data_IF_483608749895
#
_entry.id   IF_483608749895
#
_cell.length_a   1.000
_cell.length_b   1.000
_cell.length_c   1.000
_cell.angle_alpha   90.00
_cell.angle_beta   90.00
_cell.angle_gamma   90.00
#
_symmetry.space_group_name_H-M   'P 1'
#
loop_
_entity.id
_entity.type
_entity.pdbx_description
1 polymer ?
#
# COMPACT_ATOMS: atom_id res chain seq x y z
N UNK A 1 -10.44 28.58 10.90
CA UNK A 1 -10.03 27.42 11.54
C UNK A 1 -9.02 26.36 10.93
N UNK A 2 -8.16 25.72 11.44
CA UNK A 2 -7.25 25.10 10.76
C UNK A 2 -7.95 23.36 10.18
N UNK A 3 -7.94 23.34 9.15
CA UNK A 3 -8.81 21.73 8.63
C UNK A 3 -7.52 20.90 8.64
N UNK A 4 -6.39 20.83 9.55
CA UNK A 4 -5.61 20.08 9.51
C UNK A 4 -6.16 18.48 10.31
N UNK A 5 -6.01 17.53 9.85
CA UNK A 5 -6.66 16.47 10.41
C UNK A 5 -5.01 15.77 10.89
N UNK A 6 -5.22 14.63 12.29
CA UNK A 6 -4.66 14.14 12.99
C UNK A 6 -4.12 13.09 11.82
N UNK A 7 -2.44 12.50 12.24
CA UNK A 7 -2.08 12.11 11.13
C UNK A 7 -1.40 11.03 11.98
N UNK A 8 -1.83 9.44 11.89
CA UNK A 8 -1.05 8.18 12.18
C UNK A 8 -0.59 7.56 11.10
N UNK A 9 0.60 6.54 12.51
CA UNK A 9 1.79 5.79 11.46
C UNK A 9 0.57 4.60 11.84
N UNK A 10 0.48 3.72 10.48
CA UNK A 10 -0.08 2.14 10.40
C UNK A 10 0.33 1.40 9.60
N UNK A 11 0.25 0.08 9.85
CA UNK A 11 0.71 -1.01 8.88
C UNK A 11 -0.10 -0.23 6.98
N UNK A 12 0.39 -0.61 6.09
CA UNK A 12 -0.32 -0.44 4.52
C UNK A 12 -1.21 -0.99 4.76
N UNK A 13 -1.00 -2.88 5.34
CA UNK A 13 -2.49 -3.76 5.26
C UNK A 13 -3.51 -3.03 6.26
N UNK A 14 -3.60 -1.25 6.57
CA UNK A 14 -4.49 -1.34 7.80
C UNK A 14 -5.09 -0.13 6.61
N UNK A 15 -4.74 -0.03 5.25
CA UNK A 15 -4.63 1.41 4.69
C UNK A 15 -6.24 0.71 3.84
N UNK A 16 -7.48 1.29 3.52
CA UNK A 16 -8.32 0.87 3.06
C UNK A 16 -9.10 2.14 1.72
N UNK A 17 -10.12 1.66 0.94
CA UNK A 17 -10.55 2.82 0.49
C UNK A 17 -11.08 3.49 1.02
N UNK A 18 -11.06 4.72 0.73
CA UNK A 18 -11.50 5.82 1.28
C UNK A 18 -10.66 7.15 2.26
N UNK A 19 -9.17 6.17 2.58
CA UNK A 19 -8.47 6.95 3.34
C UNK A 19 -7.08 7.70 2.78
N UNK A 20 -6.89 8.40 3.20
CA UNK A 20 -6.22 9.47 2.44
C UNK A 20 -4.39 8.52 3.18
N UNK A 21 -4.19 8.73 2.13
CA UNK A 21 -2.64 7.97 2.12
C UNK A 21 -1.37 8.53 2.12
N UNK A 22 -0.15 8.91 3.28
CA UNK A 22 0.66 9.55 2.07
C UNK A 22 1.94 8.43 1.59
N UNK A 23 1.96 9.07 0.31
CA UNK A 23 2.77 7.57 -0.46
C UNK A 23 4.69 8.15 0.18
N UNK A 24 4.99 7.00 0.22
CA UNK A 24 5.97 6.95 1.53
C UNK A 24 7.27 7.50 0.35
N UNK A 25 6.95 7.41 -0.78
CA UNK A 25 8.35 7.63 -2.26
C UNK A 25 8.14 8.89 -2.67
N UNK A 26 6.94 9.44 -2.95
CA UNK A 26 6.56 10.88 -3.20
C UNK A 26 6.18 11.95 -2.29
N UNK A 27 6.09 11.78 -1.07
CA UNK A 27 5.60 12.41 0.07
C UNK A 27 4.16 12.64 -0.36
N UNK A 28 3.08 12.66 -1.66
CA UNK A 28 2.01 13.34 -1.90
C UNK A 28 0.88 12.30 -0.83
N UNK A 29 0.19 13.26 -0.82
CA UNK A 29 -1.36 12.84 -0.17
C UNK A 29 -1.96 11.99 -1.46
N UNK A 30 -2.46 11.22 -1.15
CA UNK A 30 -3.14 10.27 -2.02
C UNK A 30 -4.59 9.63 -1.22
N UNK A 31 -5.95 10.32 -2.26
CA UNK A 31 -6.92 9.45 -1.66
C UNK A 31 -6.83 8.25 -2.79
N UNK A 32 -7.46 6.78 -1.44
CA UNK A 32 -7.37 5.52 -1.53
C UNK A 32 -9.04 5.32 -2.42
N UNK A 33 -8.93 5.23 -4.12
CA UNK A 33 -10.51 4.67 -4.60
C UNK A 33 -10.01 3.18 -4.57
N UNK A 34 -9.17 2.38 -5.03
CA UNK A 34 -9.61 1.20 -5.13
C UNK A 34 -8.17 0.28 -5.08
N UNK A 35 -8.17 -0.95 -4.55
CA UNK A 35 -7.35 -1.79 -3.86
C UNK A 35 -7.54 -2.96 -4.58
N UNK A 36 -6.08 -3.75 -5.05
CA UNK A 36 -6.28 -4.99 -5.58
C UNK A 36 -5.43 -5.95 -5.13
N UNK A 37 -5.37 -7.35 -4.39
CA UNK A 37 -4.86 -8.10 -4.69
C UNK A 37 -3.89 -9.07 -5.06
N UNK A 38 -2.89 -9.35 -5.20
CA UNK A 38 -2.64 -10.02 -6.42
C UNK A 38 -0.99 -10.65 -5.68
N UNK A 39 -0.75 -11.79 -6.48
CA UNK A 39 0.11 -12.78 -6.14
C UNK A 39 1.37 -12.86 -7.72
N UNK A 40 2.33 -12.90 -6.67
CA UNK A 40 3.45 -13.04 -7.56
C UNK A 40 4.13 -14.72 -7.65
N UNK A 41 4.34 -15.40 -8.32
CA UNK A 41 5.26 -16.74 -8.47
C UNK A 41 6.39 -16.26 -8.59
N UNK A 42 7.37 -16.60 -7.51
CA UNK A 42 8.47 -16.00 -7.71
C UNK A 42 9.46 -17.70 -8.19
N UNK A 43 9.83 -18.35 -9.52
CA UNK A 43 10.47 -19.00 -10.08
C UNK A 43 11.92 -19.44 -9.96
N UNK A 44 12.45 -18.28 -10.01
CA UNK A 44 13.77 -18.12 -9.74
C UNK A 44 14.45 -18.53 -8.91
N UNK A 45 13.44 -18.72 -7.46
CA UNK A 45 14.06 -19.51 -5.96
C UNK A 45 13.67 -20.54 -5.80
N UNK A 46 13.33 -21.32 -7.17
CA UNK A 46 12.93 -22.72 -6.97
C UNK A 46 14.20 -23.63 -7.05
N UNK A 47 14.51 -24.30 -6.54
CA UNK A 47 15.56 -25.59 -6.77
C UNK A 47 14.56 -26.70 -7.55
N UNK A 48 15.25 -27.21 -8.17
CA UNK A 48 14.32 -28.54 -8.96
C UNK A 48 13.46 -29.42 -8.02
N UNK A 49 12.37 -29.15 -8.06
CA UNK A 49 11.84 -30.14 -7.02
C UNK A 49 11.03 -29.45 -5.89
N UNK A 50 11.24 -27.86 -5.88
CA UNK A 50 10.79 -27.40 -4.83
C UNK A 50 9.48 -26.56 -5.29
N UNK A 51 8.42 -26.30 -4.01
CA UNK A 51 7.30 -25.26 -4.77
C UNK A 51 7.64 -24.38 -4.77
N UNK A 52 7.56 -23.83 -5.86
CA UNK A 52 6.97 -21.83 -6.08
C UNK A 52 6.93 -21.37 -4.91
N UNK A 53 7.74 -20.10 -4.35
CA UNK A 53 7.27 -19.16 -3.91
C UNK A 53 6.71 -18.22 -4.31
N UNK A 54 5.09 -18.09 -3.45
CA UNK A 54 3.83 -17.06 -3.78
C UNK A 54 4.41 -16.18 -3.18
N UNK A 55 4.53 -14.72 -3.58
CA UNK A 55 4.30 -13.40 -2.76
C UNK A 55 2.85 -12.93 -3.01
N UNK A 56 2.42 -13.10 -1.98
CA UNK A 56 1.09 -11.93 -2.03
C UNK A 56 1.07 -10.44 -2.06
N UNK A 57 0.59 -9.63 -2.58
CA UNK A 57 1.10 -8.02 -2.43
C UNK A 57 -0.43 -7.51 -2.83
N UNK A 58 -0.40 -6.46 -2.29
CA UNK A 58 -1.42 -5.41 -2.72
C UNK A 58 -1.06 -4.23 -3.09
N UNK A 59 -2.05 -3.48 -4.49
CA UNK A 59 -1.72 -1.95 -5.05
C UNK A 59 -2.45 -0.98 -4.52
N UNK A 60 -2.61 -0.17 -4.16
CA UNK A 60 -3.38 0.93 -3.50
C UNK A 60 -3.61 2.15 -4.73
N UNK A 61 -4.95 2.52 -5.44
CA UNK A 61 -4.94 2.85 -6.55
C UNK A 61 -5.47 4.46 -5.53
N UNK A 62 -4.80 5.55 -6.10
CA UNK A 62 -5.53 6.86 -5.87
C UNK A 62 -6.27 7.72 -6.63
N UNK A 63 -7.06 8.77 -6.50
CA UNK A 63 -8.31 8.90 -7.53
C UNK A 63 -7.14 10.32 -8.67
N UNK A 64 -5.75 10.34 -8.44
CA UNK A 64 -5.35 11.01 -9.61
C UNK A 64 -4.27 9.96 -10.17
N UNK A 65 -4.49 8.52 -10.40
CA UNK A 65 -3.58 7.26 -11.15
C UNK A 65 -2.57 7.31 -10.85
N UNK A 66 -2.67 7.44 -8.94
CA UNK A 66 -1.41 7.07 -8.10
C UNK A 66 -1.41 5.34 -7.70
N UNK A 67 -0.29 5.15 -7.76
CA UNK A 67 -0.13 3.88 -7.38
C UNK A 67 1.09 3.34 -6.19
N UNK A 68 0.03 2.87 -5.02
CA UNK A 68 1.26 2.29 -4.38
C UNK A 68 1.55 0.99 -3.77
N UNK A 69 2.30 0.43 -4.35
CA UNK A 69 2.66 -1.24 -4.40
C UNK A 69 3.01 -1.64 -2.56
N UNK A 70 2.75 -3.00 -2.25
CA UNK A 70 2.80 -3.04 -0.86
C UNK A 70 4.33 -3.52 -0.85
N UNK A 71 4.98 -3.92 -1.72
CA UNK A 71 6.27 -4.85 -2.04
C UNK A 71 7.20 -3.45 -1.91
N UNK A 72 7.42 -2.37 -1.95
CA UNK A 72 8.10 -1.32 -1.93
C UNK A 72 7.63 -0.28 -1.19
N UNK A 73 7.10 -0.89 0.16
CA UNK A 73 6.71 -0.06 1.35
C UNK A 73 7.48 -0.93 2.32
N UNK A 74 8.09 -0.45 3.21
CA UNK A 74 8.86 -0.91 3.79
C UNK A 74 7.90 -0.13 5.44
N UNK A 75 7.56 -0.80 6.69
CA UNK A 75 7.25 -0.32 8.15
C UNK A 75 6.18 0.76 7.64
N UNK A 76 5.97 1.59 8.37
CA UNK A 76 5.04 2.05 8.85
C UNK A 76 4.32 3.81 7.85
N UNK A 77 2.97 3.59 7.40
CA UNK A 77 2.65 4.53 6.60
C UNK A 77 1.78 5.85 7.63
N UNK A 78 1.64 6.68 6.88
CA UNK A 78 1.25 7.93 7.42
C UNK A 78 -0.11 8.07 6.85
N UNK A 79 -1.40 8.06 7.82
CA UNK A 79 -2.36 7.86 7.32
C UNK A 79 -3.45 9.00 7.84
N UNK A 80 -4.28 10.13 7.41
CA UNK A 80 -5.30 11.16 8.09
C UNK A 80 -5.98 10.30 9.35
N UNK A 81 -6.10 10.62 10.20
CA UNK A 81 -6.95 9.61 10.93
C UNK A 81 -8.93 10.08 10.57
N UNK A 82 -9.32 9.08 10.78
CA UNK A 82 -11.04 9.20 10.28
C UNK A 82 -11.43 10.13 11.41
N UNK A 83 -12.30 10.83 11.09
CA UNK A 83 -13.55 11.08 11.94
C UNK A 83 -14.57 10.62 11.91
#
# INVERSE_FOLDING_TARGET
>A
MSSEHAIEQVPLSEIREGDMLQDPRSGRWIKVTQTADSKMRDTDKCSDGETPVIEEYRVYYGDGGEEVDSRFVTGLVSRQVRE
#
